data_IF_877038004337
#
_entry.id   IF_877038004337
#
_cell.length_a   1.000
_cell.length_b   1.000
_cell.length_c   1.000
_cell.angle_alpha   90.00
_cell.angle_beta   90.00
_cell.angle_gamma   90.00
#
_symmetry.space_group_name_H-M   'P 1'
#
loop_
_entity.id
_entity.type
_entity.pdbx_description
1 polymer ?
#
# COMPACT_ATOMS: atom_id res chain seq x y z
N UNK A 1 -8.36 1.22 -5.04
CA UNK A 1 -8.15 1.68 -6.54
C UNK A 1 -8.77 2.10 -7.40
N UNK A 2 -8.48 3.17 -8.02
CA UNK A 2 -9.73 3.98 -9.09
C UNK A 2 -9.03 3.49 -10.22
N UNK A 3 -9.95 3.15 -11.74
CA UNK A 3 -9.81 3.31 -13.06
C UNK A 3 -9.97 4.53 -13.25
N UNK A 4 -9.33 5.92 -13.43
CA UNK A 4 -9.85 7.09 -14.00
C UNK A 4 -10.47 6.80 -15.06
N UNK A 5 -10.27 6.31 -16.17
CA UNK A 5 -10.34 6.23 -17.41
C UNK A 5 -11.91 5.94 -17.59
N UNK A 6 -12.13 4.64 -16.93
CA UNK A 6 -13.36 3.62 -16.67
C UNK A 6 -14.57 4.30 -15.57
N UNK A 7 -13.69 5.35 -14.87
CA UNK A 7 -14.51 5.91 -13.50
C UNK A 7 -15.09 4.41 -12.55
N UNK A 8 -14.25 3.99 -13.08
CA UNK A 8 -14.89 2.54 -11.56
C UNK A 8 -13.65 2.23 -10.90
N UNK A 9 -14.12 1.40 -9.56
CA UNK A 9 -13.24 1.17 -8.18
C UNK A 9 -13.09 -0.20 -8.60
N UNK A 10 -11.68 -0.32 -9.15
CA UNK A 10 -11.17 -1.69 -9.27
C UNK A 10 -10.47 -2.51 -8.30
N UNK A 11 -10.44 -2.49 -7.30
CA UNK A 11 -10.45 -3.03 -6.00
C UNK A 11 -9.69 -2.38 -4.50
N UNK A 12 -10.21 -2.72 -3.35
CA UNK A 12 -10.13 -2.17 -2.15
C UNK A 12 -8.80 -2.89 -1.44
N UNK A 13 -8.03 -2.21 -1.09
CA UNK A 13 -6.95 -3.00 -0.42
C UNK A 13 -7.15 -3.27 1.16
N UNK A 14 -8.48 -3.72 1.50
CA UNK A 14 -8.82 -3.98 3.10
C UNK A 14 -7.74 -4.64 3.84
N UNK A 15 -6.93 -4.50 4.51
CA UNK A 15 -6.21 -5.15 5.14
C UNK A 15 -5.84 -4.62 6.72
N UNK A 16 -5.14 -3.49 7.23
CA UNK A 16 -5.26 -2.22 8.30
C UNK A 16 -6.50 -2.38 9.00
N UNK A 17 -6.19 -2.19 10.17
CA UNK A 17 -7.53 -2.27 11.68
C UNK A 17 -7.00 -0.71 12.37
N UNK A 18 -6.17 -0.11 11.25
CA UNK A 18 -6.15 0.80 12.35
C UNK A 18 -6.29 2.20 11.18
N UNK A 19 -6.47 3.41 11.18
CA UNK A 19 -6.17 4.77 10.00
C UNK A 19 -4.71 4.35 9.23
N UNK A 20 -4.84 4.61 7.81
CA UNK A 20 -4.10 4.31 7.39
C UNK A 20 -3.55 5.69 7.17
N UNK A 21 -2.50 6.78 7.41
CA UNK A 21 -1.32 7.81 7.50
C UNK A 21 -0.34 8.20 6.66
N UNK A 22 -0.15 7.17 5.78
CA UNK A 22 0.75 7.08 4.36
C UNK A 22 0.20 6.23 3.23
N UNK A 23 0.79 6.83 1.94
CA UNK A 23 0.53 6.04 1.00
C UNK A 23 1.69 6.04 0.39
N UNK A 24 2.55 5.36 -0.58
CA UNK A 24 3.46 5.70 -1.28
C UNK A 24 3.35 4.25 -2.60
N UNK A 25 4.27 4.83 -3.78
CA UNK A 25 4.39 3.80 -4.83
C UNK A 25 5.55 3.74 -5.61
N UNK A 26 6.04 2.62 -5.15
CA UNK A 26 7.51 2.29 -5.73
C UNK A 26 7.47 2.24 -7.12
N UNK A 27 8.22 2.80 -7.70
CA UNK A 27 8.46 2.73 -9.27
C UNK A 27 9.23 1.27 -9.73
N UNK A 28 10.10 1.12 -9.01
CA UNK A 28 11.44 0.65 -9.41
C UNK A 28 10.61 -0.94 -9.05
N UNK A 29 9.07 -1.37 -7.85
CA UNK A 29 8.97 -2.50 -7.42
C UNK A 29 7.76 -2.57 -7.73
N UNK A 30 7.40 -1.66 -9.16
CA UNK A 30 5.43 -1.06 -9.32
C UNK A 30 4.78 -2.00 -8.55
N UNK A 31 4.67 -1.21 -7.16
CA UNK A 31 3.35 -1.39 -6.06
C UNK A 31 3.87 -0.39 -4.80
N UNK A 32 2.35 -0.65 -4.49
CA UNK A 32 1.91 0.33 -3.88
C UNK A 32 2.54 -0.10 -2.04
N UNK A 33 2.56 1.27 -1.45
CA UNK A 33 3.22 0.32 0.33
C UNK A 33 2.01 1.31 1.23
N UNK A 34 1.49 0.58 1.50
CA UNK A 34 0.57 1.68 2.67
C UNK A 34 1.08 1.57 4.30
N UNK A 35 1.11 2.75 5.18
CA UNK A 35 1.67 3.07 6.53
C UNK A 35 0.40 3.12 7.50
N UNK A 36 0.41 2.58 8.72
CA UNK A 36 -1.03 2.87 9.16
C UNK A 36 -0.26 2.94 10.85
N UNK A 37 -1.49 3.50 11.57
CA UNK A 37 -1.40 3.25 13.16
C UNK A 37 -1.13 1.84 13.76
N UNK A 38 -1.88 0.65 13.27
CA UNK A 38 -1.66 -0.50 13.55
C UNK A 38 0.10 -0.95 13.55
N UNK A 39 1.08 0.17 12.96
CA UNK A 39 2.73 -0.37 12.71
C UNK A 39 2.85 -1.32 11.67
N UNK A 40 1.98 -1.48 10.87
CA UNK A 40 2.11 -2.46 9.97
C UNK A 40 2.34 -1.82 8.28
N UNK A 41 3.28 -2.39 7.56
CA UNK A 41 3.40 -2.19 6.30
C UNK A 41 3.62 -2.50 5.13
N UNK A 42 2.19 -3.55 4.39
CA UNK A 42 1.90 -4.20 3.62
C UNK A 42 2.50 -3.44 2.36
N UNK A 43 2.79 -4.23 1.27
CA UNK A 43 3.30 -3.88 0.27
C UNK A 43 2.24 -4.91 -0.77
N UNK A 44 1.95 -4.07 -1.83
CA UNK A 44 0.86 -4.36 -2.90
C UNK A 44 1.37 -4.02 -4.12
N UNK A 45 1.29 -5.47 -4.71
CA UNK A 45 1.67 -5.46 -6.45
C UNK A 45 0.50 -5.60 -7.26
N UNK A 46 0.48 -5.18 -8.39
CA UNK A 46 -0.69 -5.63 -9.61
C UNK A 46 0.08 -6.63 -10.49
N UNK A 47 -0.82 -7.49 -9.98
CA UNK A 47 -0.74 -9.04 -10.69
C UNK A 47 -1.68 -8.90 -11.91
N UNK A 48 -1.65 -10.14 -12.52
CA UNK A 48 -2.45 -10.46 -13.51
C UNK A 48 -3.65 -10.68 -12.81
N UNK A 49 -5.01 -10.02 -13.00
CA UNK A 49 -6.53 -10.28 -12.56
C UNK A 49 -6.54 -9.51 -11.12
N UNK A 50 -5.64 -8.24 -10.79
CA UNK A 50 -6.08 -7.61 -9.77
C UNK A 50 -4.50 -7.16 -8.48
N UNK A 51 -4.66 -6.74 -7.63
CA UNK A 51 -3.59 -6.27 -6.74
C UNK A 51 -4.19 -7.12 -5.64
N UNK A 52 -2.54 -7.51 -5.10
CA UNK A 52 -2.97 -8.49 -3.51
C UNK A 52 -1.96 -7.81 -3.07
N UNK A 53 -1.94 -8.36 -1.55
CA UNK A 53 -0.26 -8.09 -0.79
C UNK A 53 0.65 -8.75 -1.08
N UNK A 54 1.25 -8.42 -1.52
CA UNK A 54 2.49 -9.89 -1.69
C UNK A 54 3.62 -9.36 -0.31
N UNK A 55 3.40 -8.87 0.50
CA UNK A 55 4.38 -9.03 1.69
C UNK A 55 3.49 -7.67 2.89
N UNK A 56 3.77 -8.28 4.00
CA UNK A 56 3.36 -6.78 5.09
C UNK A 56 4.59 -7.44 5.88
N UNK A 57 5.02 -6.22 6.73
CA UNK A 57 6.43 -6.16 7.97
C UNK A 57 5.95 -5.25 8.81
N UNK A 58 5.63 -6.09 9.60
CA UNK A 58 5.87 -5.03 11.25
C UNK A 58 7.26 -4.13 11.36
N UNK A 59 7.05 -3.14 10.67
CA UNK A 59 8.56 -2.17 10.90
C UNK A 59 8.80 -1.44 12.13
N UNK A 60 7.68 -1.19 12.52
CA UNK A 60 7.21 -0.45 13.61
C UNK A 60 6.01 -0.64 14.74
N UNK A 61 6.56 -0.57 15.77
CA UNK A 61 5.52 -0.97 16.84
C UNK A 61 4.56 0.46 17.20
N UNK A 62 4.78 1.24 16.60
CA UNK A 62 3.62 2.96 16.67
C UNK A 62 3.93 3.09 14.97
N UNK A 63 2.46 3.91 15.39
CA UNK A 63 2.60 4.61 13.95
C UNK A 63 3.39 4.89 12.92
N UNK A 64 3.01 4.81 11.62
CA UNK A 64 3.80 4.95 10.18
C UNK A 64 3.48 6.07 9.80
N UNK A 65 4.09 6.83 10.22
CA UNK A 65 3.44 8.44 9.86
C UNK A 65 3.68 9.06 8.36
N UNK A 66 5.03 8.71 7.70
CA UNK A 66 5.65 9.00 6.46
C UNK A 66 6.13 7.69 5.94
N UNK A 67 6.32 7.37 4.72
CA UNK A 67 6.62 6.45 3.87
C UNK A 67 7.41 7.34 2.63
N UNK A 68 8.98 6.37 2.99
CA UNK A 68 9.48 7.25 1.11
C UNK A 68 10.40 6.19 0.58
N UNK A 69 10.00 6.08 -0.59
CA UNK A 69 10.94 5.13 -1.43
C UNK A 69 11.52 5.72 -2.47
N UNK A 70 12.28 6.12 -1.72
CA UNK A 70 13.59 6.82 -2.75
C UNK A 70 14.01 5.82 -3.62
N UNK A 71 14.22 5.87 -4.55
CA UNK A 71 15.06 5.29 -5.76
C UNK A 71 16.38 6.01 -6.16
N UNK A 72 17.40 4.73 -5.74
CA UNK A 72 18.43 5.58 -6.10
C UNK A 72 18.90 5.59 -6.94
#
# INVERSE_FOLDING_TARGET
>A
MWSISRGTCDGVLAWHAGPILSVEYSTLDKGIITGSTDGLLPFWENVEGGIRCARNVTVHTAAILSINAVEH
#
